data_IF_841547441883
#
_entry.id   IF_841547441883
#
_cell.length_a   1.000
_cell.length_b   1.000
_cell.length_c   1.000
_cell.angle_alpha   90.00
_cell.angle_beta   90.00
_cell.angle_gamma   90.00
#
_symmetry.space_group_name_H-M   'P 1'
#
loop_
_entity.id
_entity.type
_entity.pdbx_description
1 polymer ?
#
# COMPACT_ATOMS: atom_id res chain seq x y z
N UNK A 1 -4.57 18.94 -3.67
CA UNK A 1 -4.92 18.33 -4.96
C UNK A 1 -3.60 19.22 -6.11
N UNK A 2 -3.41 19.21 -7.59
CA UNK A 2 -2.63 19.54 -8.29
C UNK A 2 -3.03 21.46 -8.16
N UNK A 3 -3.76 21.40 -7.75
CA UNK A 3 -4.30 22.56 -8.08
C UNK A 3 -3.94 23.56 -6.66
N UNK A 4 -3.75 23.23 -5.46
CA UNK A 4 -3.93 23.23 -4.16
C UNK A 4 -2.04 23.53 -3.82
N UNK A 5 -1.47 22.48 -4.47
CA UNK A 5 0.30 22.59 -4.72
C UNK A 5 0.44 23.91 -5.82
N UNK A 6 0.24 23.94 -6.64
CA UNK A 6 0.22 25.15 -7.89
C UNK A 6 0.18 26.38 -7.12
N UNK A 7 -0.64 26.64 -6.30
CA UNK A 7 -0.95 27.58 -5.65
C UNK A 7 -0.15 28.33 -4.26
N UNK A 8 -0.03 26.80 -3.32
CA UNK A 8 1.27 27.16 -2.34
C UNK A 8 2.38 27.83 -2.86
N UNK A 9 2.84 27.13 -4.18
CA UNK A 9 4.03 27.60 -5.14
C UNK A 9 4.04 28.88 -5.46
N UNK A 10 3.09 29.16 -6.22
CA UNK A 10 2.95 30.64 -6.54
C UNK A 10 2.53 31.49 -5.45
N UNK A 11 2.20 31.41 -4.17
CA UNK A 11 2.34 32.13 -2.83
C UNK A 11 3.47 32.04 -2.06
N UNK A 12 4.46 31.29 -2.55
CA UNK A 12 5.87 31.66 -1.88
C UNK A 12 7.13 32.44 -2.91
N UNK A 13 6.46 32.32 -3.63
CA UNK A 13 7.31 33.05 -5.18
C UNK A 13 6.97 34.81 -5.09
N UNK A 14 5.82 34.67 -4.28
CA UNK A 14 4.97 36.50 -4.80
C UNK A 14 5.51 37.07 -3.70
N UNK A 15 6.19 38.11 -4.49
CA UNK A 15 6.32 39.23 -3.32
C UNK A 15 5.55 40.65 -3.07
N UNK A 16 4.98 40.89 -3.89
CA UNK A 16 3.62 42.24 -4.21
C UNK A 16 2.64 42.01 -2.73
N UNK A 17 2.20 42.94 -1.99
CA UNK A 17 1.65 42.79 -0.70
C UNK A 17 0.28 42.02 -1.23
N UNK A 18 -0.60 42.85 -1.94
CA UNK A 18 -1.92 42.70 -2.77
C UNK A 18 -1.84 41.28 -3.20
N UNK A 19 -0.91 41.03 -3.75
CA UNK A 19 -1.49 39.97 -5.06
C UNK A 19 -0.65 38.57 -3.86
N UNK A 20 -0.23 38.46 -3.08
CA UNK A 20 -0.35 37.82 -2.00
C UNK A 20 -1.58 37.95 -0.61
N UNK A 21 -1.89 38.33 -0.55
CA UNK A 21 -3.49 38.61 -0.35
C UNK A 21 -4.45 38.08 -0.54
N UNK A 22 -4.72 38.26 -1.97
CA UNK A 22 -5.67 37.64 -2.75
C UNK A 22 -5.15 36.37 -3.12
N UNK A 23 -4.00 35.79 -3.28
CA UNK A 23 -3.67 34.38 -3.43
C UNK A 23 -4.07 33.53 -2.11
N UNK A 24 -3.93 34.14 -1.25
CA UNK A 24 -4.17 33.60 0.14
C UNK A 24 -5.14 33.52 0.49
N UNK A 25 -6.17 34.37 0.05
CA UNK A 25 -8.29 33.88 0.33
C UNK A 25 -8.30 33.27 -0.47
N UNK A 26 -7.81 33.15 -1.90
CA UNK A 26 -8.42 32.06 -3.18
C UNK A 26 -7.94 29.93 -2.42
N UNK A 27 -6.35 30.26 -1.64
CA UNK A 27 -6.00 28.99 -1.00
C UNK A 27 -7.35 28.99 0.09
N UNK A 28 -7.96 29.71 0.81
CA UNK A 28 -8.37 29.18 2.03
C UNK A 28 -9.91 28.80 1.76
N UNK A 29 -10.54 29.50 0.16
CA UNK A 29 -11.52 29.22 -0.18
C UNK A 29 -11.61 28.04 -0.71
N UNK A 30 -10.13 27.51 -1.40
CA UNK A 30 -10.45 26.12 -2.29
C UNK A 30 -10.05 25.46 -1.12
N UNK A 31 -8.95 25.27 0.16
CA UNK A 31 -9.18 24.46 1.04
C UNK A 31 -10.39 24.15 1.36
N UNK A 32 -11.38 25.66 1.85
CA UNK A 32 -12.56 25.09 2.24
C UNK A 32 -13.62 24.14 1.49
N UNK A 33 -13.49 24.33 0.29
CA UNK A 33 -14.41 23.77 -0.45
C UNK A 33 -13.48 22.17 -0.71
N UNK A 34 -12.62 21.66 -0.80
CA UNK A 34 -12.22 20.29 -0.89
C UNK A 34 -12.60 19.56 0.55
N UNK A 35 -12.33 20.34 1.42
CA UNK A 35 -13.06 19.62 2.64
C UNK A 35 -14.22 19.56 3.10
N UNK A 36 -15.27 20.27 2.12
CA UNK A 36 -16.76 20.39 2.17
C UNK A 36 -17.44 18.88 2.98
N UNK A 37 -16.81 17.90 2.57
CA UNK A 37 -17.32 16.51 2.42
C UNK A 37 -16.65 15.92 3.60
N UNK A 38 -15.69 16.44 4.41
CA UNK A 38 -14.94 15.92 5.54
C UNK A 38 -16.42 15.81 6.60
N UNK A 39 -16.23 14.92 7.46
CA UNK A 39 -16.80 14.96 8.63
C UNK A 39 -15.85 15.54 9.96
N UNK A 40 -16.41 16.70 10.25
CA UNK A 40 -16.06 17.49 11.71
C UNK A 40 -14.66 16.92 12.28
N UNK A 41 -15.23 15.54 12.78
CA UNK A 41 -14.53 15.09 13.78
C UNK A 41 -13.09 14.80 13.11
N UNK A 42 -13.30 13.89 11.97
CA UNK A 42 -12.03 13.56 11.01
C UNK A 42 -11.39 14.28 11.09
N UNK A 43 -11.71 15.82 10.51
CA UNK A 43 -10.63 16.50 9.95
C UNK A 43 -10.45 17.40 10.56
N UNK A 44 -10.82 17.53 12.50
CA UNK A 44 -10.09 17.77 13.71
C UNK A 44 -9.21 16.83 14.10
N UNK A 45 -9.21 15.59 14.20
CA UNK A 45 -8.48 14.79 14.30
C UNK A 45 -6.83 14.69 13.64
N UNK A 46 -6.96 15.03 12.26
CA UNK A 46 -6.28 15.46 11.15
C UNK A 46 -5.63 16.40 11.32
N UNK A 47 -6.23 17.51 11.76
CA UNK A 47 -5.52 18.57 12.27
C UNK A 47 -5.06 18.44 13.59
N UNK A 48 -4.98 18.04 14.48
CA UNK A 48 -4.46 17.59 16.03
C UNK A 48 -2.97 16.69 15.56
N UNK A 49 -2.86 15.60 14.57
CA UNK A 49 -1.80 15.25 14.14
C UNK A 49 -0.64 16.13 13.74
N UNK A 50 -1.40 16.56 12.74
CA UNK A 50 -0.11 17.75 12.01
C UNK A 50 0.20 19.10 13.02
N UNK A 51 -0.49 19.48 13.69
CA UNK A 51 0.02 20.04 14.95
C UNK A 51 1.14 19.56 15.83
N UNK A 52 0.64 18.32 16.01
CA UNK A 52 2.07 17.49 16.57
C UNK A 52 3.04 16.89 16.09
N UNK A 53 3.08 16.93 14.56
CA UNK A 53 3.91 16.89 13.46
C UNK A 53 4.84 17.70 13.13
N UNK A 54 3.93 19.33 13.24
CA UNK A 54 4.86 20.71 13.61
C UNK A 54 5.88 20.95 14.95
N UNK A 55 5.03 20.26 15.99
CA UNK A 55 5.58 20.76 17.18
C UNK A 55 6.75 19.70 17.44
N UNK A 56 7.24 18.17 16.72
CA UNK A 56 8.37 17.56 16.53
C UNK A 56 9.33 18.22 15.97
N UNK A 57 9.08 19.59 15.39
CA UNK A 57 9.78 19.95 14.41
C UNK A 57 10.72 18.91 13.07
N UNK A 58 11.71 19.94 12.44
CA UNK A 58 11.91 18.87 10.95
C UNK A 58 13.13 18.87 11.29
N UNK A 59 13.28 17.69 12.50
CA UNK A 59 14.92 17.58 12.42
C UNK A 59 14.18 15.65 12.13
N UNK A 60 13.38 15.39 11.21
CA UNK A 60 13.82 14.03 10.64
C UNK A 60 14.44 14.11 9.35
N UNK A 61 14.95 13.12 9.04
CA UNK A 61 15.84 13.06 8.29
C UNK A 61 14.62 12.62 6.93
N UNK A 62 15.08 13.31 5.39
CA UNK A 62 14.30 13.28 4.55
C UNK A 62 14.53 11.80 3.70
N UNK A 63 13.49 11.60 3.38
CA UNK A 63 13.33 9.79 3.02
C UNK A 63 12.57 10.26 1.36
N UNK A 64 12.86 9.39 0.49
CA UNK A 64 12.52 9.04 -0.51
C UNK A 64 11.31 7.72 -0.70
N UNK A 65 10.11 8.78 -1.01
CA UNK A 65 8.82 8.49 -1.10
C UNK A 65 8.12 8.18 -2.51
N UNK A 66 7.34 7.16 -2.49
CA UNK A 66 7.05 6.92 -4.09
C UNK A 66 5.99 7.58 -4.24
N UNK A 67 5.87 8.52 -5.26
CA UNK A 67 4.34 8.79 -5.29
C UNK A 67 3.14 8.91 -6.66
N UNK A 68 2.22 8.14 -6.73
CA UNK A 68 1.47 7.82 -7.80
C UNK A 68 1.58 8.40 -8.84
N UNK A 69 1.54 8.40 -10.25
CA UNK A 69 1.45 9.08 -11.19
C UNK A 69 0.59 7.90 -12.29
N UNK A 70 -0.19 8.67 -13.52
CA UNK A 70 -0.70 7.65 -14.56
C UNK A 70 0.21 6.61 -14.61
N UNK A 71 -0.54 5.51 -14.65
CA UNK A 71 -0.13 4.26 -15.16
C UNK A 71 0.54 4.18 -16.33
N UNK A 72 1.73 3.50 -16.55
CA UNK A 72 2.39 3.30 -18.21
C UNK A 72 1.69 2.04 -19.03
N UNK A 73 1.87 2.20 -19.63
CA UNK A 73 1.57 1.44 -20.79
C UNK A 73 2.42 -0.07 -20.62
N UNK A 74 2.06 -0.97 -20.91
CA UNK A 74 2.81 -2.26 -20.64
C UNK A 74 2.27 -2.88 -21.37
N UNK A 75 3.76 -3.69 -21.96
CA UNK A 75 3.10 -5.11 -23.19
C UNK A 75 3.99 -6.00 -22.93
N UNK A 76 3.42 -7.39 -23.05
CA UNK A 76 4.20 -8.33 -23.39
C UNK A 76 5.73 -8.00 -24.36
N UNK A 77 6.78 -8.88 -23.76
CA UNK A 77 8.05 -8.69 -24.16
C UNK A 77 8.56 -9.59 -25.03
N UNK A 78 8.42 -9.39 -26.24
CA UNK A 78 8.32 -10.55 -27.30
C UNK A 78 10.06 -11.29 -27.09
N UNK A 79 10.40 -12.83 -26.74
CA UNK A 79 11.56 -13.40 -26.76
C UNK A 79 12.38 -12.62 -25.34
N UNK A 80 11.58 -11.28 -24.47
CA UNK A 80 11.90 -10.65 -23.36
C UNK A 80 13.11 -9.22 -23.81
N UNK A 81 12.84 -9.27 -25.49
CA UNK A 81 12.85 -7.66 -25.79
C UNK A 81 12.85 -6.16 -25.34
N UNK A 82 12.80 -5.82 -24.37
CA UNK A 82 12.62 -4.65 -23.97
C UNK A 82 12.50 -2.94 -25.13
N UNK A 83 13.45 -3.43 -25.93
CA UNK A 83 13.16 -2.55 -27.37
C UNK A 83 12.34 -2.69 -28.45
N UNK A 84 11.09 -4.17 -27.86
CA UNK A 84 10.13 -4.63 -29.33
C UNK A 84 8.88 -4.30 -28.39
N UNK A 85 8.74 -3.43 -28.88
CA UNK A 85 6.96 -2.39 -28.44
C UNK A 85 5.89 -3.88 -29.09
N UNK A 86 6.53 -4.47 -30.12
CA UNK A 86 4.83 -4.85 -31.02
C UNK A 86 3.84 -5.93 -29.74
N UNK A 87 4.57 -6.39 -28.83
CA UNK A 87 3.95 -7.11 -28.17
C UNK A 87 2.52 -6.61 -27.57
N UNK A 88 1.43 -7.64 -27.44
CA UNK A 88 -0.04 -7.25 -26.37
C UNK A 88 0.20 -6.34 -25.48
N UNK A 89 -0.78 -5.36 -25.53
CA UNK A 89 -0.59 -4.45 -24.28
C UNK A 89 -1.32 -5.55 -23.11
N UNK A 90 -0.47 -5.01 -21.84
CA UNK A 90 -1.38 -6.17 -20.97
C UNK A 90 -1.78 -5.70 -19.59
N UNK A 91 -2.71 -5.98 -18.81
CA UNK A 91 -3.70 -5.23 -17.24
C UNK A 91 -2.90 -5.72 -16.75
N UNK A 92 -2.78 -5.36 -15.71
CA UNK A 92 -2.77 -6.15 -14.14
C UNK A 92 -3.37 -6.98 -13.71
N UNK A 93 -2.93 -8.12 -13.27
CA UNK A 93 -3.93 -9.33 -12.80
C UNK A 93 -3.00 -10.19 -12.10
N UNK A 94 -4.21 -10.86 -11.52
CA UNK A 94 -3.68 -12.05 -10.75
C UNK A 94 -3.54 -13.35 -11.28
N UNK A 95 -2.88 -14.36 -10.92
CA UNK A 95 -2.79 -16.06 -11.36
C UNK A 95 -4.67 -15.96 -11.31
N UNK A 96 -5.16 -16.43 -12.48
CA UNK A 96 -6.55 -16.84 -12.39
C UNK A 96 -7.32 -18.53 -11.69
N UNK A 97 -5.96 -19.34 -11.72
CA UNK A 97 -6.19 -20.26 -10.41
C UNK A 97 -6.07 -20.33 -9.03
N UNK A 98 -5.91 -18.91 -8.34
CA UNK A 98 -5.90 -18.63 -7.06
C UNK A 98 -7.29 -17.41 -7.22
N UNK A 99 -7.63 -17.78 -8.18
CA UNK A 99 -9.14 -16.91 -7.59
C UNK A 99 -9.15 -15.38 -8.78
N UNK A 100 -10.89 -15.24 -8.36
CA UNK A 100 -10.32 -13.48 -9.58
C UNK A 100 -10.64 -12.62 -8.32
N UNK A 101 -9.76 -11.34 -8.61
CA UNK A 101 -9.95 -10.17 -7.99
C UNK A 101 -11.31 -8.62 -8.91
N UNK A 102 -12.07 -8.20 -8.84
CA UNK A 102 -12.37 -7.07 -9.50
C UNK A 102 -11.87 -5.89 -9.06
N UNK A 103 -11.71 -4.87 -9.78
CA UNK A 103 -10.95 -3.56 -9.30
C UNK A 103 -11.79 -2.72 -8.49
N UNK A 104 -11.52 -2.33 -7.38
CA UNK A 104 -12.28 -1.52 -6.54
C UNK A 104 -12.49 -0.13 -7.25
N UNK A 105 -11.26 0.20 -8.01
CA UNK A 105 -12.31 1.63 -9.08
C UNK A 105 -11.50 1.28 -10.06
N UNK A 106 -12.43 1.60 -11.14
CA UNK A 106 -12.12 1.37 -12.29
C UNK A 106 -11.95 0.13 -12.95
N UNK A 107 -11.90 0.10 -14.37
CA UNK A 107 -11.51 -1.59 -15.17
C UNK A 107 -9.84 -1.89 -14.83
N UNK A 108 -9.12 -1.18 -13.71
CA UNK A 108 -7.58 -1.42 -13.61
C UNK A 108 -7.83 -1.90 -12.50
N UNK A 109 -6.81 -3.26 -11.88
CA UNK A 109 -6.44 -3.57 -10.80
C UNK A 109 -5.48 -2.52 -10.28
N UNK A 110 -5.45 -2.09 -9.10
CA UNK A 110 -4.24 -1.32 -8.51
C UNK A 110 -3.39 -2.08 -7.00
N UNK A 111 -2.29 -1.67 -6.57
CA UNK A 111 -1.55 -2.57 -5.25
C UNK A 111 -2.27 -2.36 -4.08
N UNK A 112 -3.18 -2.14 -4.13
CA UNK A 112 -4.27 -2.24 -3.05
C UNK A 112 -5.03 -3.51 -2.85
N UNK A 113 -5.84 -3.15 -4.74
CA UNK A 113 -6.40 -4.82 -4.69
C UNK A 113 -5.51 -5.85 -4.65
N UNK A 114 -4.51 -5.77 -4.83
CA UNK A 114 -3.25 -6.53 -4.98
C UNK A 114 -2.95 -7.24 -3.12
N UNK A 115 -2.85 -6.14 -2.00
CA UNK A 115 -2.70 -6.08 -1.54
C UNK A 115 -3.99 -7.00 -0.49
N UNK A 116 -4.95 -6.40 -0.82
CA UNK A 116 -6.41 -7.23 -0.33
C UNK A 116 -6.80 -8.75 -0.79
N UNK A 117 -5.96 -8.85 -1.85
CA UNK A 117 -6.03 -10.86 -2.47
C UNK A 117 -5.13 -11.39 -1.23
N UNK A 118 -3.98 -10.92 -1.66
CA UNK A 118 -3.08 -11.13 -0.48
C UNK A 118 -3.32 -11.63 0.45
N UNK A 119 -4.47 -11.08 1.27
CA UNK A 119 -4.50 -10.97 2.68
C UNK A 119 -6.24 -11.68 3.00
N UNK A 120 -6.67 -12.02 1.79
CA UNK A 120 -8.23 -12.42 1.83
C UNK A 120 -7.60 -13.58 2.06
N UNK A 121 -8.63 -14.50 2.99
CA UNK A 121 -8.47 -15.60 3.29
C UNK A 121 -9.68 -16.62 2.56
N UNK A 122 -10.90 -16.21 2.15
CA UNK A 122 -12.18 -16.76 1.53
C UNK A 122 -11.76 -16.90 -0.14
N UNK A 123 -11.30 -15.06 -0.65
CA UNK A 123 -11.42 -14.93 -2.18
C UNK A 123 -10.09 -14.51 -3.15
N UNK A 124 -8.72 -14.83 -2.20
CA UNK A 124 -7.76 -14.74 -2.12
C UNK A 124 -6.70 -15.97 -1.81
N UNK A 125 -5.39 -15.26 -1.82
CA UNK A 125 -3.98 -15.56 -1.44
C UNK A 125 -3.40 -16.15 0.00
N UNK A 126 -4.66 -15.24 1.18
CA UNK A 126 -4.40 -15.15 2.26
C UNK A 126 -3.84 -15.71 3.38
N UNK A 127 -4.72 -17.36 3.01
CA UNK A 127 -4.36 -18.55 3.96
C UNK A 127 -2.57 -19.00 3.62
N UNK A 128 -2.61 -18.96 2.43
CA UNK A 128 -0.91 -19.00 1.98
C UNK A 128 0.33 -18.27 2.40
N UNK A 129 -0.13 -16.65 2.38
CA UNK A 129 0.59 -15.40 3.00
C UNK A 129 0.56 -15.97 4.73
N UNK A 130 -0.68 -16.32 5.01
CA UNK A 130 -0.70 -16.33 6.63
C UNK A 130 0.60 -17.29 6.88
N UNK A 131 0.48 -18.58 6.26
CA UNK A 131 1.42 -19.79 6.31
C UNK A 131 3.14 -19.24 6.07
N UNK A 132 2.89 -18.58 5.25
CA UNK A 132 4.25 -18.30 4.98
C UNK A 132 5.21 -16.72 6.18
N UNK A 133 4.01 -15.93 6.19
CA UNK A 133 4.36 -15.09 7.64
C UNK A 133 4.75 -15.82 8.72
N UNK A 134 3.69 -16.46 9.29
CA UNK A 134 3.54 -17.52 10.70
C UNK A 134 5.16 -18.04 10.57
N UNK A 135 5.17 -18.74 9.16
CA UNK A 135 6.87 -19.96 9.82
C UNK A 135 8.00 -18.37 9.82
N UNK A 136 7.93 -17.56 8.51
CA UNK A 136 9.00 -16.43 9.09
C UNK A 136 9.21 -16.20 10.56
N UNK A 137 7.80 -15.74 11.82
CA UNK A 137 8.18 -14.98 12.79
C UNK A 137 8.38 -16.12 13.64
N UNK A 138 7.89 -17.52 13.20
CA UNK A 138 8.49 -18.73 14.11
C UNK A 138 9.85 -18.83 14.20
N UNK A 139 10.77 -18.48 12.48
CA UNK A 139 11.95 -18.50 12.49
C UNK A 139 13.04 -17.37 13.53
N UNK A 140 11.99 -16.11 13.34
CA UNK A 140 12.60 -14.90 13.77
C UNK A 140 12.32 -15.64 15.43
N UNK A 141 11.73 -16.26 15.81
CA UNK A 141 11.69 -16.81 17.70
C UNK A 141 12.90 -18.07 17.82
N UNK A 142 12.73 -18.82 17.42
CA UNK A 142 13.49 -20.34 17.43
C UNK A 142 14.38 -20.52 16.47
N UNK A 143 15.32 -19.38 15.31
CA UNK A 143 16.05 -19.73 14.83
C UNK A 143 16.08 -20.91 13.33
N UNK A 144 14.84 -21.74 13.65
CA UNK A 144 14.58 -22.14 12.28
C UNK A 144 13.04 -22.28 11.59
N UNK A 145 12.87 -22.44 10.81
CA UNK A 145 10.86 -22.10 10.66
C UNK A 145 10.96 -23.78 10.51
N UNK A 146 9.27 -23.68 10.79
CA UNK A 146 8.47 -24.96 11.15
C UNK A 146 8.44 -26.01 9.45
N UNK A 147 8.81 -25.12 8.79
CA UNK A 147 9.28 -25.01 7.28
C UNK A 147 10.75 -24.67 6.99
N UNK A 148 11.48 -25.68 6.77
CA UNK A 148 13.21 -24.85 6.81
C UNK A 148 13.30 -24.29 5.74
N UNK A 149 12.51 -24.07 4.71
CA UNK A 149 13.09 -23.64 2.90
C UNK A 149 11.82 -22.32 3.30
N UNK A 150 12.56 -20.99 4.08
CA UNK A 150 11.35 -20.34 4.47
C UNK A 150 11.22 -19.08 2.84
N UNK A 151 11.56 -19.68 1.82
CA UNK A 151 11.79 -18.43 0.48
C UNK A 151 10.84 -20.06 -0.29
N UNK A 152 11.20 -21.12 -0.23
CA UNK A 152 10.09 -21.59 -0.71
C UNK A 152 8.94 -22.84 -0.19
N UNK A 153 7.81 -22.30 -0.15
CA UNK A 153 6.37 -23.32 -0.05
C UNK A 153 5.72 -23.75 -1.27
N UNK A 154 6.33 -24.20 -2.30
CA UNK A 154 6.45 -24.85 -3.55
C UNK A 154 6.32 -26.14 -3.51
N UNK A 155 6.21 -27.00 -4.33
CA UNK A 155 6.74 -28.84 -4.76
C UNK A 155 8.37 -28.51 -4.72
N UNK A 156 9.33 -28.21 -4.74
CA UNK A 156 10.66 -27.48 -4.09
C UNK A 156 11.17 -27.56 -3.05
N UNK A 157 10.22 -27.21 -2.12
CA UNK A 157 10.52 -26.41 -0.59
C UNK A 157 10.47 -27.72 -0.15
N UNK A 158 10.95 -27.37 1.25
CA UNK A 158 10.73 -28.83 2.51
C UNK A 158 9.74 -28.91 2.73
N UNK A 159 9.25 -29.84 3.74
CA UNK A 159 7.60 -29.87 3.61
C UNK A 159 7.83 -29.43 5.76
N UNK A 160 6.76 -28.80 6.21
CA UNK A 160 6.81 -28.34 7.37
C UNK A 160 6.77 -29.63 8.53
N UNK A 161 7.71 -29.52 8.90
CA UNK A 161 7.92 -30.39 10.75
C UNK A 161 6.71 -30.86 11.15
N UNK A 162 6.02 -29.74 11.04
CA UNK A 162 4.87 -29.83 11.96
C UNK A 162 3.33 -29.14 11.03
N UNK A 163 2.87 -29.82 10.45
CA UNK A 163 2.11 -28.86 9.62
C UNK A 163 0.67 -28.68 10.21
N UNK A 164 0.18 -29.16 11.19
CA UNK A 164 -0.91 -28.59 12.13
C UNK A 164 -0.77 -27.57 13.10
N UNK A 165 0.80 -27.52 13.38
CA UNK A 165 0.95 -26.79 14.27
C UNK A 165 0.56 -25.48 13.21
N UNK A 166 1.81 -25.18 11.75
CA UNK A 166 1.87 -24.21 11.05
C UNK A 166 0.59 -23.42 10.72
N UNK A 167 -0.63 -25.02 10.54
CA UNK A 167 -1.95 -24.09 9.90
C UNK A 167 -2.69 -23.28 11.31
N UNK A 168 -2.53 -23.95 12.65
CA UNK A 168 -3.61 -23.48 13.53
C UNK A 168 -2.67 -22.21 13.91
N UNK A 169 -0.80 -21.87 13.76
CA UNK A 169 -0.65 -20.27 13.69
C UNK A 169 -0.78 -19.36 12.49
N UNK A 170 -1.29 -20.15 11.59
CA UNK A 170 -1.87 -19.40 10.50
C UNK A 170 -2.97 -18.60 10.62
N UNK A 171 -3.62 -19.90 10.88
CA UNK A 171 -5.77 -19.14 11.62
C UNK A 171 -5.95 -18.56 12.36
N UNK A 172 -4.44 -18.46 13.47
CA UNK A 172 -4.91 -17.68 14.58
C UNK A 172 -4.26 -16.12 14.42
N UNK A 173 -3.21 -16.01 13.10
CA UNK A 173 -2.84 -14.70 12.62
C UNK A 173 -3.95 -13.82 11.51
N UNK A 174 -4.89 -15.17 11.18
CA UNK A 174 -5.90 -13.86 10.37
C UNK A 174 -7.01 -13.68 11.28
N UNK A 175 -7.71 -14.67 12.50
CA UNK A 175 -8.48 -14.64 13.37
C UNK A 175 -8.08 -12.91 14.07
N UNK A 176 -6.63 -12.65 14.32
CA UNK A 176 -6.30 -11.76 15.36
C UNK A 176 -6.18 -10.66 13.96
N UNK A 177 -6.83 -10.79 13.34
CA UNK A 177 -7.15 -9.63 12.44
C UNK A 177 -5.24 -9.23 11.68
N UNK A 178 -4.41 -10.14 11.64
CA UNK A 178 -2.97 -10.09 10.93
C UNK A 178 -2.02 -8.84 12.23
N UNK A 179 -2.79 -9.48 13.24
CA UNK A 179 -1.93 -8.41 14.08
C UNK A 179 -0.73 -9.74 15.10
N UNK A 180 0.32 -9.04 14.97
CA UNK A 180 1.69 -10.26 15.29
C UNK A 180 1.56 -9.95 16.79
N UNK A 181 0.94 -8.94 17.82
CA UNK A 181 1.10 -8.49 18.87
C UNK A 181 0.22 -9.65 19.19
N UNK A 182 -0.65 -9.67 18.69
CA UNK A 182 -2.09 -10.71 19.54
C UNK A 182 -1.54 -12.08 19.41
N UNK A 183 -1.06 -12.52 18.14
CA UNK A 183 -0.76 -13.67 17.79
C UNK A 183 0.82 -13.95 18.50
N UNK A 184 1.46 -12.94 18.86
CA UNK A 184 2.58 -13.51 19.61
C UNK A 184 2.48 -13.46 21.20
#
# INVERSE_FOLDING_TARGET
SAKLEGLRAKLARERNKEKKAALQKELQNLEKSEVAGVPKAVLAGYLEKLKRLESLGHSGQNTMITKAKAPREIRILPRGNWLDDSGEVVLPSIPEFMGLRKPRKADRLDRLDLADWLTDPENGSGGLTARVFANRLWYLFFGEGLSPSLEDFGGQGQPPTNSPLLDNLSVALIDNDWSIKKTI
#
